data_IF_261967319634
#
_entry.id   IF_261967319634
#
_cell.length_a   1.000
_cell.length_b   1.000
_cell.length_c   1.000
_cell.angle_alpha   90.00
_cell.angle_beta   90.00
_cell.angle_gamma   90.00
#
_symmetry.space_group_name_H-M   'P 1'
#
loop_
_entity.id
_entity.type
_entity.pdbx_description
1 polymer ?
#
# COMPACT_ATOMS: atom_id res chain seq x y z
N UNK A 1 44.72 -52.92 20.41
CA UNK A 1 43.37 -53.37 19.99
C UNK A 1 42.41 -51.75 19.73
N UNK A 2 42.25 -50.82 18.83
CA UNK A 2 41.71 -50.17 18.71
C UNK A 2 40.18 -50.19 18.39
N UNK A 3 39.40 -49.76 19.17
CA UNK A 3 37.63 -50.01 19.40
C UNK A 3 37.35 -48.47 18.29
N UNK A 4 36.08 -48.71 17.56
CA UNK A 4 36.03 -47.48 16.66
C UNK A 4 34.52 -47.49 17.49
N UNK A 5 34.16 -45.81 18.06
CA UNK A 5 32.88 -46.07 18.16
C UNK A 5 31.95 -44.63 17.05
N UNK A 6 31.10 -45.27 16.53
CA UNK A 6 30.74 -44.10 15.83
C UNK A 6 29.13 -43.99 16.12
N UNK A 7 28.66 -42.48 16.57
CA UNK A 7 27.67 -41.91 16.76
C UNK A 7 26.21 -41.14 15.48
N UNK A 8 25.32 -42.29 15.69
CA UNK A 8 24.65 -41.58 14.38
C UNK A 8 23.87 -40.43 15.31
N UNK A 9 23.91 -39.10 14.41
CA UNK A 9 22.97 -38.28 15.07
C UNK A 9 22.05 -37.79 13.74
N UNK A 10 20.98 -38.18 13.92
CA UNK A 10 19.62 -37.75 12.84
C UNK A 10 18.91 -36.54 13.19
N UNK A 11 19.46 -35.72 12.41
CA UNK A 11 18.60 -34.82 12.44
C UNK A 11 17.04 -34.29 12.54
N UNK A 12 16.35 -33.62 13.44
CA UNK A 12 14.90 -33.30 13.16
C UNK A 12 14.61 -31.97 12.55
N UNK A 13 13.92 -31.78 11.49
CA UNK A 13 13.44 -30.84 11.24
C UNK A 13 12.71 -29.97 12.22
N UNK A 14 13.08 -28.64 11.96
CA UNK A 14 12.93 -27.59 12.80
C UNK A 14 11.80 -26.68 12.14
N UNK A 15 11.02 -26.20 12.59
CA UNK A 15 10.20 -24.80 12.34
C UNK A 15 10.58 -23.66 11.33
N UNK A 16 9.75 -23.17 10.64
CA UNK A 16 10.14 -21.75 9.40
C UNK A 16 10.35 -20.71 10.50
N UNK A 17 10.79 -19.76 10.95
CA UNK A 17 11.01 -18.72 11.11
C UNK A 17 10.67 -17.43 10.38
N UNK A 18 9.18 -17.11 10.28
CA UNK A 18 8.29 -16.48 9.58
C UNK A 18 8.41 -15.20 10.60
N UNK A 19 9.09 -13.94 9.46
CA UNK A 19 9.25 -12.68 10.21
C UNK A 19 7.77 -11.49 9.60
N UNK A 20 7.52 -10.93 10.57
CA UNK A 20 6.83 -9.76 9.76
C UNK A 20 7.10 -8.80 8.63
N UNK A 21 6.19 -8.38 7.98
CA UNK A 21 6.52 -7.78 6.53
C UNK A 21 5.60 -6.33 6.80
N UNK A 22 6.26 -5.31 5.78
CA UNK A 22 5.92 -3.82 5.80
C UNK A 22 5.87 -3.33 4.29
N UNK A 23 4.91 -3.32 3.59
CA UNK A 23 4.62 -2.72 2.30
C UNK A 23 4.27 -1.74 2.19
N UNK A 24 4.82 -0.43 1.40
CA UNK A 24 4.13 1.04 1.36
C UNK A 24 3.62 1.57 -0.17
N UNK A 25 2.85 1.13 -0.49
CA UNK A 25 2.46 1.55 -1.74
C UNK A 25 1.34 3.17 -1.27
N UNK A 26 1.58 3.74 -2.94
CA UNK A 26 0.93 5.15 -3.52
C UNK A 26 -0.25 4.76 -4.42
N UNK A 27 -1.24 4.83 -4.32
CA UNK A 27 -2.64 5.09 -5.31
C UNK A 27 -1.77 5.19 -7.05
N UNK A 28 -2.27 4.47 -7.79
CA UNK A 28 -1.93 4.52 -8.91
C UNK A 28 -0.94 3.39 -9.43
N UNK A 29 -0.07 3.09 -8.35
CA UNK A 29 1.17 1.71 -8.72
C UNK A 29 1.02 0.93 -7.98
N UNK A 30 1.26 -0.65 -8.84
CA UNK A 30 1.23 -1.47 -8.21
C UNK A 30 1.79 -1.96 -6.87
N UNK A 31 2.08 -2.47 -5.75
CA UNK A 31 3.41 -2.67 -5.35
C UNK A 31 3.55 -4.17 -5.51
N UNK A 32 4.53 -4.56 -5.42
CA UNK A 32 5.21 -6.21 -6.05
C UNK A 32 6.27 -6.40 -5.43
N UNK A 33 6.62 -7.80 -4.48
CA UNK A 33 7.57 -8.06 -3.89
C UNK A 33 7.51 -9.58 -3.30
N UNK A 34 8.16 -9.85 -2.56
CA UNK A 34 8.71 -11.71 -1.91
C UNK A 34 8.50 -11.37 -0.41
N UNK A 35 7.33 -11.60 0.03
CA UNK A 35 7.40 -11.82 1.40
C UNK A 35 8.47 -12.99 2.49
N UNK A 36 8.30 -13.79 1.97
CA UNK A 36 9.38 -14.59 1.75
C UNK A 36 10.88 -14.90 2.06
N UNK A 37 11.05 -14.56 0.40
CA UNK A 37 12.73 -14.42 0.42
C UNK A 37 12.81 -13.11 1.21
N UNK A 38 12.18 -12.04 1.58
CA UNK A 38 12.57 -10.71 1.94
C UNK A 38 13.59 -11.05 3.50
N UNK A 39 12.79 -11.87 4.39
CA UNK A 39 12.89 -11.78 5.81
C UNK A 39 12.82 -13.46 6.36
N UNK A 40 11.71 -13.91 5.57
CA UNK A 40 11.83 -15.54 6.22
C UNK A 40 12.98 -16.69 6.19
N UNK A 41 12.93 -17.32 7.44
CA UNK A 41 14.52 -18.43 7.22
C UNK A 41 14.00 -19.96 8.04
N UNK A 42 14.64 -20.55 7.73
CA UNK A 42 14.59 -22.03 7.96
C UNK A 42 15.94 -22.35 8.21
N UNK A 43 15.81 -22.57 9.46
CA UNK A 43 17.26 -23.74 10.54
C UNK A 43 17.77 -24.74 9.92
N UNK A 44 16.89 -25.24 9.17
CA UNK A 44 17.69 -26.30 7.89
C UNK A 44 18.30 -26.53 7.07
N UNK A 45 17.76 -25.35 6.45
CA UNK A 45 17.80 -24.25 4.87
C UNK A 45 16.76 -24.97 3.87
N UNK A 46 15.81 -25.51 4.70
CA UNK A 46 14.74 -26.06 3.43
C UNK A 46 13.91 -24.75 2.57
N UNK A 47 13.71 -25.04 1.64
CA UNK A 47 12.84 -23.76 0.97
C UNK A 47 11.30 -23.64 0.97
N UNK A 48 11.54 -22.26 1.43
CA UNK A 48 9.70 -21.85 2.12
C UNK A 48 8.93 -21.72 1.08
N UNK A 49 8.29 -21.76 1.46
CA UNK A 49 6.72 -21.73 0.96
C UNK A 49 4.97 -20.61 1.36
N UNK A 50 4.22 -19.99 0.82
CA UNK A 50 3.06 -19.62 1.76
C UNK A 50 2.38 -20.73 1.74
N UNK A 51 1.59 -21.64 2.72
CA UNK A 51 0.69 -22.93 2.57
C UNK A 51 -0.56 -22.16 2.59
N UNK A 52 -0.76 -21.48 3.86
CA UNK A 52 -2.16 -20.26 3.89
C UNK A 52 -2.19 -18.69 4.18
N UNK A 53 -3.15 -18.15 3.45
CA UNK A 53 -3.37 -16.89 3.92
C UNK A 53 -4.94 -16.61 4.15
N UNK A 54 -5.13 -15.50 5.48
CA UNK A 54 -6.15 -15.44 5.59
C UNK A 54 -7.12 -14.74 4.61
N UNK A 55 -8.19 -15.11 4.65
CA UNK A 55 -9.42 -14.52 3.95
C UNK A 55 -9.49 -15.11 2.50
N UNK A 56 -8.70 -16.10 2.08
CA UNK A 56 -8.26 -16.64 1.01
C UNK A 56 -7.58 -17.62 0.59
N UNK A 57 -7.22 -18.05 -0.32
CA UNK A 57 -5.90 -18.91 -0.75
C UNK A 57 -4.71 -18.34 -1.62
N UNK A 58 -3.67 -18.75 -1.36
CA UNK A 58 -2.20 -18.55 -1.94
C UNK A 58 -2.76 -18.45 -3.76
N UNK A 59 -2.48 -17.67 -4.40
CA UNK A 59 -2.61 -17.44 -5.81
C UNK A 59 -3.78 -16.60 -6.29
N UNK A 60 -4.79 -16.66 -5.29
CA UNK A 60 -6.18 -16.14 -5.48
C UNK A 60 -5.92 -14.70 -4.69
N UNK A 61 -7.12 -13.43 -5.38
CA UNK A 61 -7.33 -12.17 -5.07
C UNK A 61 -7.95 -11.77 -3.52
N UNK A 62 -7.66 -11.08 -2.59
CA UNK A 62 -8.30 -11.25 -1.37
C UNK A 62 -8.72 -9.70 -1.49
N UNK A 63 -9.76 -9.29 -1.64
CA UNK A 63 -10.32 -7.81 -1.10
C UNK A 63 -10.28 -7.45 0.80
N UNK A 64 -9.27 -6.22 0.62
CA UNK A 64 -8.92 -6.01 2.05
C UNK A 64 -10.01 -4.87 1.96
N UNK A 65 -9.50 -3.60 2.94
CA UNK A 65 -9.91 -2.68 3.16
C UNK A 65 -9.90 -1.29 1.85
N UNK A 66 -8.48 -1.14 1.48
CA UNK A 66 -8.06 0.08 0.90
C UNK A 66 -7.78 -0.67 -0.61
N UNK A 67 -8.01 -1.97 -0.89
CA UNK A 67 -6.97 -2.32 -2.22
C UNK A 67 -7.13 -4.13 -2.09
N UNK A 68 -6.60 -4.66 -3.15
CA UNK A 68 -7.17 -6.01 -3.66
C UNK A 68 -5.14 -6.27 -3.67
N UNK A 69 -4.93 -7.40 -2.76
CA UNK A 69 -3.70 -8.39 -2.24
C UNK A 69 -3.67 -9.86 -2.91
N UNK A 70 -2.73 -10.19 -3.46
CA UNK A 70 -2.46 -11.11 -3.93
C UNK A 70 -0.92 -11.56 -3.75
N UNK A 71 -1.46 -13.31 -3.09
CA UNK A 71 0.05 -13.58 -2.46
C UNK A 71 0.19 -14.71 -3.02
N UNK A 72 1.04 -15.02 -3.69
CA UNK A 72 1.77 -16.48 -4.28
C UNK A 72 1.96 -17.63 -3.64
N UNK A 73 2.32 -18.75 -3.98
CA UNK A 73 2.47 -19.89 -2.67
C UNK A 73 4.46 -19.91 -2.83
N UNK A 74 4.82 -19.28 -3.54
CA UNK A 74 6.30 -18.99 -3.93
C UNK A 74 6.40 -17.62 -2.76
N UNK A 75 5.90 -17.05 -2.44
CA UNK A 75 6.05 -15.68 -1.33
C UNK A 75 5.84 -14.52 -2.16
N UNK A 76 5.83 -14.37 -3.70
CA UNK A 76 5.08 -13.23 -4.58
C UNK A 76 4.40 -12.50 -4.40
N UNK A 77 4.16 -11.26 -3.84
CA UNK A 77 2.84 -10.30 -4.20
C UNK A 77 2.83 -9.48 -5.12
N UNK A 78 1.07 -9.54 -5.21
CA UNK A 78 1.16 -7.93 -6.18
C UNK A 78 -0.53 -7.37 -4.77
N UNK A 79 -0.38 -5.84 -4.54
CA UNK A 79 -0.84 -5.33 -3.78
C UNK A 79 -1.41 -4.00 -4.76
N UNK A 80 -2.95 -3.57 -5.12
CA UNK A 80 -3.11 -2.78 -5.97
C UNK A 80 -4.26 -1.94 -5.47
N UNK A 81 -4.00 -1.01 -5.39
CA UNK A 81 -5.22 0.44 -4.35
C UNK A 81 -6.26 0.17 -4.89
N UNK A 82 -7.70 0.33 -4.07
CA UNK A 82 -8.63 0.53 -4.73
C UNK A 82 -8.69 2.57 -4.83
N UNK A 83 -8.38 3.14 -5.87
CA UNK A 83 -8.57 4.63 -5.98
C UNK A 83 -10.22 4.57 -6.04
N UNK A 84 -11.08 3.88 -6.05
CA UNK A 84 -12.54 4.56 -5.87
C UNK A 84 -13.19 4.41 -4.07
N UNK A 85 -11.54 4.24 -2.90
CA UNK A 85 -12.67 3.98 -1.83
C UNK A 85 -12.37 5.47 -1.53
N UNK A 86 -13.29 5.85 -0.32
CA UNK A 86 -13.41 7.01 -0.24
C UNK A 86 -12.40 7.70 0.80
N UNK A 87 -11.91 7.23 1.73
CA UNK A 87 -10.60 7.30 2.24
C UNK A 87 -9.39 7.34 1.68
N UNK A 88 -9.57 6.53 0.78
CA UNK A 88 -8.15 6.90 -0.20
C UNK A 88 -8.09 8.28 -1.33
N UNK A 89 -9.51 8.23 -1.69
CA UNK A 89 -9.80 9.46 -2.20
C UNK A 89 -9.48 11.01 -0.91
N UNK A 90 -9.86 10.80 -0.14
CA UNK A 90 -9.63 11.67 0.87
C UNK A 90 -8.58 11.81 1.30
N UNK A 91 -7.48 11.05 1.19
CA UNK A 91 -5.85 11.25 2.43
C UNK A 91 -5.53 12.30 1.34
N UNK A 92 -4.74 13.28 2.27
CA UNK A 92 -3.93 14.12 2.12
C UNK A 92 -2.38 14.08 2.23
N UNK A 93 -1.73 15.07 1.39
CA UNK A 93 -0.26 15.13 1.42
C UNK A 93 0.16 15.49 2.88
N UNK A 94 0.63 14.37 3.49
CA UNK A 94 1.11 14.47 4.70
C UNK A 94 0.35 13.77 6.01
N UNK A 95 -0.56 13.28 5.48
CA UNK A 95 -1.34 12.85 6.47
C UNK A 95 -0.99 11.10 6.87
N UNK A 96 -1.18 10.59 7.96
CA UNK A 96 -1.00 9.26 8.51
C UNK A 96 -1.57 8.30 7.26
N UNK A 97 -0.70 7.28 6.90
CA UNK A 97 -1.22 6.11 6.01
C UNK A 97 -2.27 5.55 6.02
N UNK A 98 -3.41 4.82 5.43
CA UNK A 98 -4.34 4.20 5.62
C UNK A 98 -3.69 2.99 6.14
N UNK A 99 -3.81 1.79 6.79
CA UNK A 99 -3.18 0.68 6.84
C UNK A 99 -4.45 -0.67 7.56
N UNK A 100 -3.62 -1.39 6.34
CA UNK A 100 -4.91 -2.74 6.45
C UNK A 100 -3.65 -4.06 6.61
N UNK A 101 -3.86 -5.02 7.44
CA UNK A 101 -3.07 -6.16 7.37
C UNK A 101 -3.63 -6.95 7.04
N UNK A 102 -2.63 -8.35 6.53
CA UNK A 102 -2.96 -10.15 6.09
C UNK A 102 -1.74 -10.91 6.79
N UNK A 103 -2.48 -12.02 6.87
CA UNK A 103 -1.55 -13.01 8.27
C UNK A 103 -1.47 -14.13 7.13
N UNK A 104 -0.42 -14.57 6.85
CA UNK A 104 0.09 -15.86 5.97
C UNK A 104 0.98 -16.82 6.87
N UNK A 105 0.87 -18.01 6.58
CA UNK A 105 1.60 -19.45 7.04
C UNK A 105 2.51 -19.56 6.32
N UNK A 106 3.93 -19.68 6.66
CA UNK A 106 5.31 -20.11 5.81
C UNK A 106 5.11 -21.66 6.37
N UNK A 107 5.29 -22.39 5.24
CA UNK A 107 5.83 -23.82 5.88
C UNK A 107 7.36 -24.59 4.84
N UNK A 108 7.86 -25.17 5.55
CA UNK A 108 9.53 -25.52 4.91
C UNK A 108 8.92 -27.00 4.19
N UNK A 109 7.89 -27.43 4.13
CA UNK A 109 7.26 -28.27 2.92
C UNK A 109 7.44 -29.78 3.83
N UNK A 110 8.17 -30.03 4.75
CA UNK A 110 8.63 -31.01 5.64
C UNK A 110 7.27 -31.60 7.02
N UNK A 111 6.80 -30.05 6.80
CA UNK A 111 5.64 -30.44 8.37
C UNK A 111 5.45 -29.52 9.38
N UNK A 112 6.41 -28.23 8.91
CA UNK A 112 6.29 -27.59 10.37
C UNK A 112 6.15 -25.87 9.80
N UNK A 113 5.68 -25.27 10.48
CA UNK A 113 4.77 -24.05 9.88
C UNK A 113 5.23 -23.07 10.76
N UNK A 114 5.05 -21.56 10.26
CA UNK A 114 4.68 -20.57 11.15
C UNK A 114 4.12 -19.34 10.41
N UNK A 115 3.70 -18.39 11.15
CA UNK A 115 2.74 -17.33 10.46
C UNK A 115 3.73 -16.07 11.13
N UNK A 116 3.25 -15.14 9.92
CA UNK A 116 3.58 -13.70 10.23
C UNK A 116 2.35 -12.74 9.58
N UNK A 117 2.27 -11.60 9.41
CA UNK A 117 1.99 -10.53 9.78
C UNK A 117 2.49 -10.05 8.35
N UNK A 118 1.49 -9.24 7.53
CA UNK A 118 1.86 -7.96 6.16
C UNK A 118 1.33 -6.69 6.39
N UNK A 119 1.77 -5.96 6.91
CA UNK A 119 1.19 -4.44 6.81
C UNK A 119 1.49 -3.77 6.30
N UNK A 120 0.26 -3.33 5.00
CA UNK A 120 -0.25 -2.42 4.27
C UNK A 120 -0.14 -1.23 4.76
N UNK A 121 0.85 -0.35 4.48
CA UNK A 121 0.76 1.43 4.42
C UNK A 121 -0.04 1.98 3.09
N UNK A 122 -1.08 2.02 3.01
CA UNK A 122 -1.63 2.83 2.06
C UNK A 122 -1.54 4.64 1.79
N UNK A 123 -1.19 5.52 1.18
CA UNK A 123 -1.46 6.93 0.95
C UNK A 123 -1.63 6.92 -0.37
N UNK A 124 -2.55 8.24 -0.55
CA UNK A 124 -2.76 8.83 -1.50
C UNK A 124 -2.52 8.94 -2.40
N UNK A 125 -2.57 10.00 -3.85
CA UNK A 125 -1.54 10.60 -4.92
C UNK A 125 -2.59 11.84 -4.97
N UNK A 126 -1.57 12.85 -4.88
CA UNK A 126 -2.50 14.04 -4.52
C UNK A 126 -2.62 14.70 -6.26
N UNK A 127 -3.92 15.13 -6.40
CA UNK A 127 -4.50 14.95 -7.59
C UNK A 127 -4.38 16.62 -7.67
N UNK A 128 -4.24 17.41 -8.70
CA UNK A 128 -4.81 18.98 -9.27
C UNK A 128 -5.74 18.80 -9.49
N UNK A 129 -5.84 20.50 -8.92
CA UNK A 129 -7.12 21.21 -8.51
C UNK A 129 -7.86 21.39 -9.93
N UNK A 130 -9.13 21.63 -9.62
CA UNK A 130 -9.99 22.25 -10.52
C UNK A 130 -10.36 23.59 -10.54
N UNK A 131 -10.53 24.29 -11.80
CA UNK A 131 -10.84 25.75 -11.74
C UNK A 131 -12.50 26.09 -12.90
N UNK A 132 -13.43 26.44 -12.61
CA UNK A 132 -14.00 26.69 -13.76
C UNK A 132 -14.18 27.81 -13.77
N UNK A 133 -14.78 28.12 -15.05
CA UNK A 133 -14.95 29.99 -15.69
C UNK A 133 -16.00 30.44 -15.01
N UNK A 134 -15.72 31.81 -14.64
CA UNK A 134 -16.63 32.72 -13.78
C UNK A 134 -16.68 34.09 -14.42
N UNK A 135 -17.53 34.64 -14.15
CA UNK A 135 -17.86 36.37 -14.67
C UNK A 135 -18.54 37.06 -13.96
N UNK A 136 -17.59 37.91 -13.38
CA UNK A 136 -18.22 38.65 -12.19
C UNK A 136 -18.09 40.06 -12.78
N UNK A 137 -19.10 40.91 -12.40
CA UNK A 137 -19.41 41.94 -13.05
C UNK A 137 -19.74 43.14 -12.22
N UNK A 138 -18.65 44.36 -12.19
CA UNK A 138 -18.78 45.62 -11.19
C UNK A 138 -19.32 46.58 -12.16
N UNK A 139 -20.12 47.84 -11.34
CA UNK A 139 -20.30 48.99 -12.14
C UNK A 139 -18.87 49.49 -12.30
N UNK A 140 -18.93 50.84 -13.12
CA UNK A 140 -17.89 51.86 -13.31
C UNK A 140 -17.94 52.54 -12.01
N UNK A 141 -16.44 52.99 -11.83
CA UNK A 141 -15.70 53.70 -10.45
C UNK A 141 -16.16 52.64 -9.36
N UNK A 142 -16.44 51.35 -9.38
CA UNK A 142 -16.13 51.15 -7.80
C UNK A 142 -15.35 49.51 -7.65
N UNK A 143 -14.38 49.53 -7.23
CA UNK A 143 -13.68 48.53 -6.85
C UNK A 143 -14.34 46.91 -6.44
N UNK A 144 -13.83 45.60 -7.04
CA UNK A 144 -14.42 45.07 -6.73
C UNK A 144 -13.30 44.16 -5.91
N UNK A 145 -13.03 43.35 -4.86
CA UNK A 145 -12.55 42.19 -3.82
C UNK A 145 -12.96 40.94 -4.71
N UNK A 146 -12.16 40.51 -4.88
CA UNK A 146 -12.41 38.68 -4.79
C UNK A 146 -12.51 38.12 -3.81
N UNK A 147 -13.37 37.46 -3.48
CA UNK A 147 -13.41 35.84 -2.87
C UNK A 147 -12.66 34.68 -3.64
N UNK A 148 -12.46 33.79 -3.25
CA UNK A 148 -11.81 32.38 -3.03
C UNK A 148 -13.23 31.90 -3.82
N UNK A 149 -14.05 31.79 -3.59
CA UNK A 149 -15.35 31.29 -4.23
C UNK A 149 -15.78 31.50 -5.24
N UNK A 150 -14.83 32.68 -5.66
CA UNK A 150 -15.10 33.62 -7.52
C UNK A 150 -14.36 32.86 -8.47
N UNK A 151 -13.52 32.33 -7.92
CA UNK A 151 -12.45 31.41 -9.38
C UNK A 151 -13.32 30.24 -9.51
N UNK A 152 -14.23 29.83 -8.63
CA UNK A 152 -14.57 28.21 -9.26
C UNK A 152 -13.79 27.14 -8.73
N UNK A 153 -12.87 27.84 -7.78
CA UNK A 153 -11.98 26.50 -7.43
C UNK A 153 -12.24 25.45 -6.56
N UNK A 154 -11.79 24.19 -6.89
CA UNK A 154 -12.42 22.86 -6.41
C UNK A 154 -11.30 21.42 -6.30
N UNK A 155 -10.70 21.14 -5.56
CA UNK A 155 -9.92 20.51 -5.08
C UNK A 155 -9.90 19.06 -4.10
N UNK A 156 -10.28 18.08 -4.85
CA UNK A 156 -10.49 16.65 -4.64
C UNK A 156 -10.23 16.11 -3.14
N UNK A 157 -8.65 16.49 -2.62
CA UNK A 157 -7.78 16.13 -1.84
C UNK A 157 -8.53 17.37 -0.60
N UNK A 158 -8.74 18.43 -1.02
CA UNK A 158 -9.27 19.37 0.01
C UNK A 158 -8.26 20.39 -0.23
N UNK A 159 -7.35 20.01 -0.88
CA UNK A 159 -5.97 21.63 -1.01
C UNK A 159 -6.65 22.42 -0.78
N UNK A 160 -6.19 23.82 -0.26
CA UNK A 160 -6.52 25.32 -0.44
C UNK A 160 -6.27 26.09 -1.73
N UNK A 161 -6.75 27.19 -2.19
CA UNK A 161 -6.15 28.12 -3.10
C UNK A 161 -5.32 28.59 -2.89
N UNK A 162 -3.79 28.28 -2.77
CA UNK A 162 -2.44 29.00 -2.82
C UNK A 162 -2.59 30.42 -3.44
N UNK A 163 -2.81 30.51 -4.71
CA UNK A 163 -2.43 31.82 -5.42
C UNK A 163 -3.10 31.95 -6.90
N UNK A 164 -3.41 33.16 -7.25
CA UNK A 164 -4.35 33.12 -8.80
C UNK A 164 -3.70 33.92 -9.38
N UNK A 165 -3.23 33.76 -10.75
CA UNK A 165 -2.16 34.47 -11.66
C UNK A 165 -3.22 35.04 -12.89
N UNK A 166 -3.13 36.89 -12.89
CA UNK A 166 -4.11 37.42 -13.85
C UNK A 166 -3.14 37.23 -14.92
N UNK A 167 -3.38 37.21 -16.09
CA UNK A 167 -2.58 36.60 -17.69
C UNK A 167 -3.18 37.79 -18.83
N UNK A 168 -4.39 38.64 -18.48
CA UNK A 168 -4.27 39.61 -19.01
C UNK A 168 -5.48 40.63 -18.37
N UNK A 169 -5.13 41.75 -18.77
CA UNK A 169 -6.47 42.77 -17.78
C UNK A 169 -7.05 43.09 -18.87
N UNK A 170 -8.57 43.12 -18.42
CA UNK A 170 -9.83 43.59 -19.17
C UNK A 170 -9.17 45.35 -20.25
N UNK A 171 -9.12 45.14 -21.86
CA UNK A 171 -9.45 46.22 -22.42
C UNK A 171 -10.40 47.59 -22.47
N UNK A 172 -10.29 48.69 -22.08
CA UNK A 172 -11.13 49.50 -22.04
C UNK A 172 -11.86 50.01 -23.44
#
# INVERSE_FOLDING_TARGET
STYTMTIDVTAVNDAPTANDDTINVVSGTPATGNVVTSNDTDPDGDTLSVSAIAGGSPGSPITGTYGTFTLDSDGSYTYTVDTSNADVIAWQSGDPPLTETFTYTASDGNGETNTATITVNVSGSNDAPTAADNTVTTNEDTDHTFSESEFGFSDVDGDSLDHVSIETLPSN
#
